data_IF_865136151236
#
_entry.id   IF_865136151236
#
_cell.length_a   1.000
_cell.length_b   1.000
_cell.length_c   1.000
_cell.angle_alpha   90.00
_cell.angle_beta   90.00
_cell.angle_gamma   90.00
#
_symmetry.space_group_name_H-M   'P 1'
#
loop_
_entity.id
_entity.type
_entity.pdbx_description
1 polymer ?
#
# COMPACT_ATOMS: atom_id res chain seq x y z
N UNK A 1 -36.92 -8.56 42.34
CA UNK A 1 -35.49 -8.92 41.63
C UNK A 1 -35.88 -8.44 40.12
N UNK A 2 -35.10 -7.62 39.71
CA UNK A 2 -35.23 -7.28 38.40
C UNK A 2 -33.72 -7.67 37.65
N UNK A 3 -34.15 -8.50 36.82
CA UNK A 3 -32.83 -8.22 35.33
C UNK A 3 -33.87 -8.34 33.70
N UNK A 4 -34.02 -7.21 33.44
CA UNK A 4 -35.00 -7.65 32.39
C UNK A 4 -33.26 -7.79 31.04
N UNK A 5 -33.90 -9.01 30.23
CA UNK A 5 -33.25 -8.99 28.73
C UNK A 5 -34.44 -8.11 27.76
N UNK A 6 -33.77 -7.45 26.77
CA UNK A 6 -34.25 -6.95 25.53
C UNK A 6 -32.88 -6.29 25.57
N UNK A 7 -33.35 -5.97 23.23
CA UNK A 7 -31.67 -5.35 22.63
C UNK A 7 -32.23 -4.40 21.88
N UNK A 8 -31.08 -3.88 21.34
CA UNK A 8 -31.08 -3.05 19.97
C UNK A 8 -29.97 -3.52 19.10
N UNK A 9 -29.33 -3.51 17.69
CA UNK A 9 -30.38 -2.95 16.39
C UNK A 9 -29.24 -3.44 15.80
N UNK A 10 -29.40 -4.58 14.54
CA UNK A 10 -30.70 -4.23 13.13
C UNK A 10 -30.55 -3.33 11.93
N UNK A 11 -29.78 -3.59 11.47
CA UNK A 11 -29.58 -3.15 10.07
C UNK A 11 -28.63 -3.83 8.76
N UNK A 12 -29.35 -4.52 7.81
CA UNK A 12 -30.61 -4.29 6.94
C UNK A 12 -30.46 -3.98 5.57
N UNK A 13 -29.92 -5.84 5.30
CA UNK A 13 -29.37 -5.60 3.69
C UNK A 13 -31.02 -4.96 2.98
N UNK A 14 -31.34 -4.13 1.86
CA UNK A 14 -32.22 -4.40 1.29
C UNK A 14 -32.29 -4.77 0.01
N UNK A 15 -32.44 -5.68 -0.31
CA UNK A 15 -32.50 -6.35 -1.97
C UNK A 15 -34.04 -5.84 -2.19
N UNK A 16 -33.43 -4.75 -3.66
CA UNK A 16 -34.42 -4.25 -4.53
C UNK A 16 -34.53 -5.40 -5.69
N UNK A 17 -35.69 -5.88 -5.00
CA UNK A 17 -36.43 -6.95 -6.52
C UNK A 17 -37.45 -7.67 -6.17
N UNK A 18 -38.57 -6.98 -7.40
CA UNK A 18 -39.66 -7.50 -7.48
C UNK A 18 -40.13 -6.40 -8.77
N UNK A 19 -40.58 -7.02 -9.82
CA UNK A 19 -40.76 -6.54 -11.11
C UNK A 19 -42.42 -7.73 -11.79
N UNK A 20 -42.75 -8.25 -11.08
CA UNK A 20 -43.64 -9.49 -11.54
C UNK A 20 -45.11 -8.17 -11.99
N UNK A 21 -45.20 -7.99 -13.19
CA UNK A 21 -46.97 -7.80 -13.45
C UNK A 21 -47.23 -8.69 -14.44
N UNK A 22 -48.11 -9.69 -13.47
CA UNK A 22 -48.95 -10.30 -14.43
C UNK A 22 -50.55 -9.57 -14.88
N UNK A 23 -50.42 -8.97 -15.49
CA UNK A 23 -51.69 -8.76 -16.46
C UNK A 23 -52.15 -9.84 -17.49
N UNK A 24 -53.23 -10.87 -17.14
CA UNK A 24 -53.79 -11.36 -18.28
C UNK A 24 -54.71 -10.65 -18.60
N UNK A 25 -54.72 -9.89 -19.97
CA UNK A 25 -55.85 -9.43 -20.48
C UNK A 25 -56.76 -10.72 -21.10
N UNK A 26 -58.13 -10.75 -21.52
CA UNK A 26 -58.65 -12.04 -22.58
C UNK A 26 -58.71 -11.73 -24.09
N UNK A 27 -58.26 -12.22 -24.88
CA UNK A 27 -58.00 -12.54 -26.10
C UNK A 27 -59.19 -11.83 -26.58
N UNK A 28 -59.62 -10.86 -27.56
CA UNK A 28 -59.99 -11.04 -29.08
C UNK A 28 -59.50 -10.47 -29.69
N UNK A 29 -59.48 -11.83 -31.13
CA UNK A 29 -58.39 -11.29 -31.88
C UNK A 29 -58.88 -10.37 -32.84
N UNK A 30 -57.63 -9.53 -33.45
CA UNK A 30 -58.33 -8.20 -34.08
C UNK A 30 -56.71 -8.47 -35.43
N UNK A 31 -57.36 -8.72 -36.95
CA UNK A 31 -56.26 -8.87 -37.62
C UNK A 31 -55.15 -8.06 -38.27
N UNK A 32 -54.19 -9.01 -38.15
CA UNK A 32 -53.17 -8.47 -39.74
C UNK A 32 -52.21 -7.00 -39.20
N UNK A 33 -52.08 -6.41 -37.88
CA UNK A 33 -51.03 -5.31 -37.85
C UNK A 33 -49.55 -5.95 -38.09
N UNK A 34 -48.53 -5.47 -39.04
CA UNK A 34 -47.41 -5.07 -38.88
C UNK A 34 -46.86 -6.45 -37.75
N UNK A 35 -45.55 -6.56 -38.39
CA UNK A 35 -44.94 -7.73 -37.56
C UNK A 35 -43.98 -6.89 -36.58
N UNK A 36 -44.33 -6.40 -35.31
CA UNK A 36 -43.43 -5.77 -34.20
C UNK A 36 -42.29 -6.85 -34.10
N UNK A 37 -40.92 -6.09 -34.62
CA UNK A 37 -39.69 -6.66 -34.30
C UNK A 37 -40.01 -6.55 -32.37
N UNK A 38 -39.74 -7.74 -31.72
CA UNK A 38 -39.49 -8.01 -30.51
C UNK A 38 -37.70 -7.44 -30.46
N UNK A 39 -37.76 -6.15 -30.33
CA UNK A 39 -36.51 -5.58 -29.47
C UNK A 39 -35.86 -6.63 -28.31
N UNK A 40 -35.34 -7.28 -28.16
CA UNK A 40 -35.03 -8.33 -26.96
C UNK A 40 -34.58 -6.46 -26.31
N UNK A 41 -35.27 -6.11 -25.76
CA UNK A 41 -35.30 -4.78 -24.46
C UNK A 41 -33.79 -5.11 -23.60
N UNK A 42 -34.68 -6.72 -22.77
CA UNK A 42 -33.16 -7.05 -21.52
C UNK A 42 -32.34 -7.51 -22.26
N UNK A 43 -31.88 -7.78 -23.66
CA UNK A 43 -30.28 -7.76 -24.12
C UNK A 43 -29.45 -6.42 -23.89
N UNK A 44 -30.51 -5.29 -24.95
CA UNK A 44 -30.07 -3.81 -25.19
C UNK A 44 -29.66 -2.97 -23.54
N UNK A 45 -30.82 -3.78 -22.53
CA UNK A 45 -30.51 -3.41 -21.20
C UNK A 45 -29.22 -3.92 -20.34
N UNK A 46 -29.06 -5.48 -20.53
CA UNK A 46 -28.05 -5.91 -20.38
C UNK A 46 -26.51 -5.06 -20.90
N UNK A 47 -26.65 -4.78 -22.04
CA UNK A 47 -25.38 -4.64 -23.04
C UNK A 47 -24.84 -3.13 -22.06
N UNK A 48 -26.32 -2.48 -21.83
CA UNK A 48 -26.17 -1.03 -21.65
C UNK A 48 -25.56 -0.79 -20.08
N UNK A 49 -26.03 -1.90 -19.39
CA UNK A 49 -25.67 -1.87 -17.53
C UNK A 49 -24.29 -2.50 -17.64
N UNK A 50 -24.01 -3.42 -18.39
CA UNK A 50 -22.47 -4.14 -18.33
C UNK A 50 -20.81 -3.30 -18.15
N UNK A 51 -20.84 -2.12 -18.62
CA UNK A 51 -20.01 -1.10 -18.21
C UNK A 51 -19.92 -0.45 -16.67
N UNK A 52 -21.15 -0.77 -16.32
CA UNK A 52 -21.25 -0.42 -15.09
C UNK A 52 -21.09 -1.59 -14.11
N UNK A 53 -21.42 -2.62 -14.50
CA UNK A 53 -21.11 -3.66 -13.12
C UNK A 53 -19.90 -4.09 -13.25
N UNK A 54 -18.80 -3.71 -14.72
CA UNK A 54 -17.49 -4.41 -14.57
C UNK A 54 -16.72 -3.43 -13.94
N UNK A 55 -17.09 -2.02 -13.86
CA UNK A 55 -16.47 -0.85 -13.01
C UNK A 55 -17.10 -1.11 -11.41
N UNK A 56 -18.24 -1.34 -10.75
CA UNK A 56 -18.73 -1.90 -9.82
C UNK A 56 -17.56 -2.76 -9.28
N UNK A 57 -17.54 -3.98 -10.10
CA UNK A 57 -17.30 -5.33 -9.47
C UNK A 57 -15.96 -5.40 -9.43
N UNK A 58 -15.15 -4.77 -10.13
CA UNK A 58 -13.77 -4.40 -9.83
C UNK A 58 -13.64 -3.35 -8.40
N UNK A 59 -14.11 -2.03 -8.48
CA UNK A 59 -14.56 -1.22 -7.40
C UNK A 59 -14.91 -1.59 -5.94
N UNK A 60 -15.84 -2.94 -5.45
CA UNK A 60 -15.89 -3.97 -4.94
C UNK A 60 -14.90 -5.06 -4.50
N UNK A 61 -14.66 -5.48 -5.51
CA UNK A 61 -13.20 -6.55 -5.18
C UNK A 61 -12.07 -5.66 -4.38
N UNK A 62 -11.63 -4.36 -4.96
CA UNK A 62 -10.55 -3.82 -4.21
C UNK A 62 -10.93 -3.37 -3.00
N UNK A 63 -12.38 -2.75 -2.86
CA UNK A 63 -12.49 -1.83 -1.25
C UNK A 63 -12.51 -3.65 -0.19
N UNK A 64 -12.82 -4.35 -0.87
CA UNK A 64 -13.07 -5.77 0.33
C UNK A 64 -11.79 -5.94 0.40
N UNK A 65 -10.96 -6.03 -0.51
CA UNK A 65 -9.43 -6.16 -0.42
C UNK A 65 -8.40 -4.96 0.62
N UNK A 66 -8.98 -4.01 0.71
CA UNK A 66 -8.48 -2.79 2.05
C UNK A 66 -9.23 -3.29 3.20
N UNK A 67 -11.14 -3.02 3.01
CA UNK A 67 -11.51 -3.32 4.36
C UNK A 67 -10.66 -4.55 4.65
N UNK A 68 -10.79 -5.73 4.42
CA UNK A 68 -9.94 -7.04 4.89
C UNK A 68 -8.55 -6.53 5.45
N UNK A 69 -7.57 -5.87 5.05
CA UNK A 69 -6.37 -5.90 5.26
C UNK A 69 -6.42 -4.66 6.18
N UNK A 70 -7.42 -3.47 6.39
CA UNK A 70 -7.16 -2.60 7.84
C UNK A 70 -7.55 -3.50 8.92
N UNK A 71 -9.10 -4.25 8.18
CA UNK A 71 -9.56 -5.13 9.42
C UNK A 71 -8.71 -6.38 10.35
N UNK A 72 -7.41 -6.54 9.53
CA UNK A 72 -6.79 -7.47 10.27
C UNK A 72 -5.99 -6.77 11.39
N UNK A 73 -5.17 -5.55 11.40
CA UNK A 73 -4.62 -5.20 12.47
C UNK A 73 -4.77 -3.03 11.70
N UNK A 74 -5.80 -2.99 12.35
CA UNK A 74 -6.60 -1.37 12.59
C UNK A 74 -5.36 -0.25 12.57
N UNK A 75 -4.83 0.17 11.81
CA UNK A 75 -3.69 1.17 12.54
C UNK A 75 -2.12 0.42 12.81
N UNK A 76 -2.08 -0.47 12.23
CA UNK A 76 -0.92 -1.17 13.02
C UNK A 76 0.65 -0.37 13.11
N UNK A 77 0.93 0.64 12.45
CA UNK A 77 1.75 1.31 12.42
C UNK A 77 2.04 2.01 14.41
N UNK A 78 0.81 2.69 14.04
CA UNK A 78 0.45 2.99 15.53
C UNK A 78 0.01 1.95 16.66
N UNK A 79 0.00 1.15 16.22
CA UNK A 79 -0.13 -0.29 17.30
C UNK A 79 1.21 -0.89 17.58
N UNK A 80 1.77 -0.59 17.13
CA UNK A 80 3.19 -1.04 17.13
C UNK A 80 4.47 0.01 17.43
N UNK A 81 3.78 1.09 17.60
CA UNK A 81 4.47 2.32 18.46
C UNK A 81 4.25 2.05 19.92
N UNK A 82 2.80 1.88 20.07
CA UNK A 82 2.26 1.89 21.58
C UNK A 82 3.21 0.22 22.22
N UNK A 83 3.20 -0.70 21.73
CA UNK A 83 3.78 -1.98 22.13
C UNK A 83 5.50 -1.74 22.61
N UNK A 84 6.28 -0.92 21.27
CA UNK A 84 7.48 -0.52 21.63
C UNK A 84 7.64 0.23 23.11
N UNK A 85 6.87 1.02 23.17
CA UNK A 85 6.78 2.20 24.52
C UNK A 85 6.28 1.53 25.52
N UNK A 86 5.60 0.57 25.27
CA UNK A 86 5.37 -0.62 26.67
C UNK A 86 6.15 -1.43 26.94
N UNK A 87 6.52 -1.97 25.94
CA UNK A 87 7.96 -2.51 26.30
C UNK A 87 9.28 -2.03 27.04
N UNK A 88 9.49 -0.82 26.16
CA UNK A 88 10.85 0.23 26.78
C UNK A 88 10.57 0.86 28.06
N UNK A 89 9.39 1.31 28.47
CA UNK A 89 8.92 1.92 30.09
C UNK A 89 8.85 -0.05 30.73
N UNK A 90 8.52 -0.72 30.44
CA UNK A 90 8.69 -2.19 31.39
C UNK A 90 10.28 -2.66 31.56
N UNK A 91 11.14 -2.06 30.43
CA UNK A 91 12.63 -2.59 30.63
C UNK A 91 13.35 -1.29 32.14
N UNK A 92 12.77 0.09 31.18
CA UNK A 92 13.18 0.90 32.65
C UNK A 92 12.70 0.93 34.32
N UNK A 93 11.52 0.53 34.23
CA UNK A 93 10.91 0.20 35.39
C UNK A 93 10.97 -1.06 36.05
N UNK A 94 11.43 -2.02 35.63
CA UNK A 94 12.61 -2.84 36.24
C UNK A 94 13.70 -3.29 36.25
N UNK A 95 14.38 -2.38 35.22
CA UNK A 95 15.82 -2.35 35.95
C UNK A 95 15.94 -0.60 35.32
N UNK A 96 16.78 0.09 36.09
CA UNK A 96 16.02 1.62 35.97
C UNK A 96 18.09 1.37 35.24
N UNK A 97 19.22 0.55 35.36
CA UNK A 97 20.33 0.73 34.66
C UNK A 97 20.32 0.52 32.93
N UNK A 98 18.75 0.68 32.17
CA UNK A 98 18.47 0.74 31.25
C UNK A 98 18.33 1.62 30.57
N UNK A 99 17.87 2.70 31.13
CA UNK A 99 17.32 4.10 30.49
C UNK A 99 18.60 4.46 29.82
N UNK A 100 19.88 4.60 29.77
CA UNK A 100 20.39 5.11 28.84
C UNK A 100 20.34 4.94 27.21
N UNK A 101 20.01 3.02 27.73
CA UNK A 101 19.92 2.05 26.19
C UNK A 101 18.37 1.99 25.91
N UNK A 102 17.75 2.58 26.68
CA UNK A 102 15.99 2.97 26.10
C UNK A 102 15.77 4.04 25.77
N UNK A 103 17.09 5.22 25.94
CA UNK A 103 16.75 6.72 25.45
C UNK A 103 17.74 6.85 24.44
N UNK A 104 18.22 5.58 23.62
CA UNK A 104 18.94 5.48 22.41
C UNK A 104 18.05 4.73 21.63
N UNK A 105 17.15 3.99 22.18
CA UNK A 105 16.20 3.27 20.97
C UNK A 105 15.12 4.36 21.02
N UNK A 106 14.60 5.11 21.96
CA UNK A 106 13.86 6.03 21.36
C UNK A 106 14.27 7.32 20.42
N UNK A 107 15.55 7.24 20.11
CA UNK A 107 16.36 8.05 19.30
C UNK A 107 15.99 7.47 17.83
N UNK A 108 16.42 6.37 18.25
CA UNK A 108 16.79 5.24 16.75
C UNK A 108 15.29 4.91 16.36
N UNK A 109 14.12 4.53 17.19
CA UNK A 109 13.14 5.01 16.73
C UNK A 109 12.36 6.02 16.06
N UNK A 110 12.59 7.29 16.47
CA UNK A 110 12.06 8.26 15.79
C UNK A 110 12.72 8.81 14.79
N UNK A 111 14.24 8.27 14.88
CA UNK A 111 15.00 9.17 13.59
C UNK A 111 14.07 7.82 12.28
N UNK A 112 14.68 6.57 12.46
CA UNK A 112 13.71 5.40 11.88
C UNK A 112 12.29 5.64 11.06
N UNK A 113 11.32 5.97 11.50
CA UNK A 113 10.42 6.60 11.97
C UNK A 113 10.13 7.99 10.60
N UNK A 114 10.74 8.65 10.75
CA UNK A 114 10.88 9.86 10.13
C UNK A 114 11.52 9.54 8.97
N UNK A 115 12.77 8.94 8.73
CA UNK A 115 13.14 8.69 7.30
C UNK A 115 12.66 7.76 6.46
N UNK A 116 12.02 6.69 7.20
CA UNK A 116 10.81 5.58 6.48
C UNK A 116 9.76 6.45 5.95
N UNK A 117 9.61 7.73 6.26
CA UNK A 117 8.23 8.41 5.52
C UNK A 117 8.61 9.06 4.32
N UNK A 118 9.84 9.27 3.72
CA UNK A 118 10.31 10.02 2.62
C UNK A 118 11.35 9.30 2.06
N UNK A 119 12.02 8.78 2.54
CA UNK A 119 13.54 8.10 2.48
C UNK A 119 14.76 8.54 2.39
N UNK A 120 14.18 10.05 2.17
CA UNK A 120 15.00 11.25 1.56
C UNK A 120 16.19 11.57 2.46
N UNK A 121 16.77 10.67 3.62
CA UNK A 121 17.82 11.33 4.01
C UNK A 121 18.46 9.19 4.50
N UNK A 122 17.74 8.60 4.20
CA UNK A 122 17.86 7.05 4.34
C UNK A 122 18.76 6.41 2.68
N UNK A 123 19.89 5.23 3.47
CA UNK A 123 20.82 4.67 2.35
C UNK A 123 20.27 4.25 1.00
N UNK A 124 21.01 4.05 0.10
CA UNK A 124 20.25 3.53 -1.06
C UNK A 124 19.57 1.71 -0.98
N UNK A 125 19.15 1.58 -1.58
CA UNK A 125 18.56 0.28 -1.56
C UNK A 125 19.65 -0.88 -1.97
N UNK A 126 19.59 -1.75 -1.66
CA UNK A 126 20.31 -2.98 -1.54
C UNK A 126 20.35 -4.05 -3.13
N UNK A 127 21.24 -4.06 -3.65
CA UNK A 127 21.27 -5.32 -4.67
C UNK A 127 22.22 -6.05 -5.05
N UNK A 128 23.52 -5.32 -5.29
CA UNK A 128 25.02 -5.92 -5.22
C UNK A 128 25.77 -5.36 -4.15
N UNK A 129 25.08 -4.63 -3.23
CA UNK A 129 26.09 -4.24 -1.78
C UNK A 129 24.80 -4.74 -1.02
N UNK A 130 25.12 -4.80 0.12
CA UNK A 130 23.98 -4.70 1.62
C UNK A 130 23.28 -3.04 1.28
N UNK A 131 22.01 -2.69 1.28
CA UNK A 131 20.95 -1.67 1.67
C UNK A 131 21.38 -0.91 2.36
N UNK A 132 20.32 0.01 2.52
CA UNK A 132 19.70 0.76 3.89
C UNK A 132 18.87 0.05 4.38
N UNK A 133 18.96 -0.93 6.01
CA UNK A 133 18.03 -1.72 6.36
C UNK A 133 16.20 -0.65 6.42
N UNK A 134 16.14 0.60 6.62
CA UNK A 134 15.06 0.95 6.70
C UNK A 134 14.38 1.10 5.14
N UNK A 135 15.53 1.57 3.84
CA UNK A 135 14.98 1.37 2.54
C UNK A 135 14.77 0.16 2.08
N UNK A 136 15.38 -0.83 2.40
CA UNK A 136 14.89 -2.07 2.28
C UNK A 136 13.47 -2.65 2.56
N UNK A 137 13.06 -2.13 3.97
CA UNK A 137 12.03 -2.90 4.57
C UNK A 137 10.70 -1.76 4.17
N UNK A 138 10.91 -0.55 3.64
CA UNK A 138 10.18 0.32 3.15
C UNK A 138 9.68 0.10 1.82
N UNK A 139 10.75 -0.21 0.99
CA UNK A 139 10.66 -0.44 -0.22
C UNK A 139 9.77 -2.11 -0.53
N UNK A 140 9.23 -3.39 0.69
CA UNK A 140 8.64 -3.45 0.31
C UNK A 140 7.00 -3.19 0.34
N UNK A 141 6.86 -2.34 0.76
CA UNK A 141 5.59 -1.72 0.85
C UNK A 141 5.25 -0.59 -0.13
N UNK A 142 5.89 -0.34 -1.07
CA UNK A 142 5.94 0.85 -1.63
C UNK A 142 6.53 0.47 -3.16
N UNK A 143 7.15 -0.85 -3.72
CA UNK A 143 7.29 -0.90 -4.92
C UNK A 143 7.34 -2.55 -5.03
N UNK A 144 7.06 -2.93 -6.34
CA UNK A 144 6.67 -4.12 -6.87
C UNK A 144 7.83 -5.11 -6.71
N UNK A 145 7.69 -6.87 -6.20
CA UNK A 145 8.31 -7.61 -5.95
C UNK A 145 8.23 -8.69 -7.20
N UNK A 146 7.83 -8.39 -8.47
CA UNK A 146 7.18 -9.57 -9.31
C UNK A 146 8.73 -9.72 -9.84
N UNK A 147 9.10 -10.97 -10.64
CA UNK A 147 10.18 -11.54 -11.15
C UNK A 147 9.99 -12.17 -12.00
N UNK A 148 10.10 -12.31 -13.55
CA UNK A 148 10.10 -13.62 -14.32
C UNK A 148 11.38 -13.37 -15.88
N UNK A 149 12.47 -13.78 -14.99
CA UNK A 149 13.62 -13.61 -15.68
C UNK A 149 14.10 -14.36 -16.82
N UNK A 150 13.72 -14.45 -18.21
CA UNK A 150 13.92 -14.98 -19.35
C UNK A 150 15.38 -14.73 -19.65
N UNK A 151 16.49 -15.85 -19.49
CA UNK A 151 17.90 -15.48 -20.51
C UNK A 151 18.00 -15.67 -21.32
N UNK A 152 16.87 -16.59 -21.54
CA UNK A 152 17.32 -17.36 -22.77
C UNK A 152 16.97 -16.16 -24.20
N UNK A 153 16.03 -15.57 -24.12
CA UNK A 153 15.74 -14.66 -25.02
C UNK A 153 14.37 -15.29 -25.71
N UNK A 154 13.92 -16.50 -25.57
CA UNK A 154 12.46 -16.83 -26.26
C UNK A 154 11.43 -16.35 -25.41
N UNK A 155 11.06 -15.29 -24.65
CA UNK A 155 10.04 -15.15 -23.85
C UNK A 155 10.33 -13.53 -23.49
N UNK A 156 9.49 -12.81 -23.18
CA UNK A 156 10.04 -11.37 -22.34
C UNK A 156 9.92 -11.33 -20.94
N UNK A 157 10.62 -10.76 -20.11
CA UNK A 157 11.18 -11.12 -18.93
C UNK A 157 10.04 -10.05 -18.01
N UNK A 158 9.95 -9.97 -17.04
CA UNK A 158 8.91 -9.22 -16.07
C UNK A 158 9.78 -8.84 -14.85
N UNK A 159 9.87 -7.60 -15.06
CA UNK A 159 10.87 -6.94 -13.87
C UNK A 159 10.16 -6.03 -12.86
N UNK A 160 9.95 -6.25 -11.81
CA UNK A 160 8.98 -5.18 -10.68
C UNK A 160 9.84 -4.25 -10.62
N UNK A 161 9.50 -3.42 -9.95
CA UNK A 161 10.21 -2.25 -9.36
C UNK A 161 11.51 -1.89 -8.65
N UNK A 162 11.11 -3.09 -7.30
CA UNK A 162 12.33 -3.09 -6.51
C UNK A 162 13.68 -3.98 -7.33
N UNK A 163 13.28 -4.97 -8.35
CA UNK A 163 14.25 -4.93 -9.13
C UNK A 163 15.31 -3.94 -10.14
N UNK A 164 13.95 -3.02 -10.51
CA UNK A 164 14.52 -1.48 -11.28
C UNK A 164 15.50 -1.01 -10.73
N UNK A 165 14.74 -0.16 -9.72
CA UNK A 165 15.38 0.32 -8.88
C UNK A 165 16.74 0.22 -8.15
N UNK A 166 17.10 -1.37 -7.91
CA UNK A 166 17.99 -1.93 -7.36
C UNK A 166 19.40 -1.76 -8.87
N UNK A 167 19.02 -2.05 -9.91
CA UNK A 167 19.49 -1.83 -10.71
C UNK A 167 20.00 -0.97 -11.31
N UNK A 168 19.35 0.11 -11.15
CA UNK A 168 18.98 1.71 -11.47
C UNK A 168 20.65 2.33 -11.67
N UNK A 169 21.37 2.34 -10.18
CA UNK A 169 22.67 2.97 -10.32
C UNK A 169 23.35 2.03 -11.07
N UNK A 170 23.64 1.32 -11.57
CA UNK A 170 24.30 0.38 -12.35
C UNK A 170 24.12 1.04 -14.06
N UNK A 171 23.25 1.54 -14.35
CA UNK A 171 22.71 2.01 -15.51
C UNK A 171 22.48 3.82 -15.50
N UNK A 172 23.38 4.22 -14.80
CA UNK A 172 23.57 5.67 -14.48
C UNK A 172 24.80 6.13 -15.50
N UNK A 173 24.59 7.12 -16.01
CA UNK A 173 25.63 7.76 -17.53
C UNK A 173 26.88 7.97 -15.98
N UNK A 174 28.46 7.89 -16.30
CA UNK A 174 29.48 7.75 -15.64
C UNK A 174 29.67 9.18 -15.52
N UNK A 175 29.19 10.52 -16.09
CA UNK A 175 29.43 11.59 -15.31
C UNK A 175 27.97 12.15 -14.74
N UNK A 176 27.53 11.42 -14.26
CA UNK A 176 25.71 11.42 -12.85
C UNK A 176 26.44 10.38 -11.79
N UNK A 177 26.64 11.42 -10.94
CA UNK A 177 27.06 10.77 -9.32
C UNK A 177 25.69 10.47 -8.96
N UNK A 178 25.79 9.18 -8.56
CA UNK A 178 24.77 8.13 -7.82
C UNK A 178 24.45 8.95 -6.25
N UNK A 179 25.48 9.51 -5.36
CA UNK A 179 24.90 10.32 -4.50
C UNK A 179 24.19 11.51 -4.82
N UNK A 180 23.71 11.83 -5.64
CA UNK A 180 22.80 13.25 -6.51
C UNK A 180 21.77 12.34 -6.26
N UNK A 181 21.41 10.86 -7.54
CA UNK A 181 19.97 10.82 -7.63
C UNK A 181 19.64 9.89 -6.88
N UNK A 182 20.06 9.05 -5.76
CA UNK A 182 19.47 7.87 -4.42
C UNK A 182 19.14 8.92 -4.22
N UNK A 183 18.60 10.09 -3.37
CA UNK A 183 17.57 10.86 -2.78
C UNK A 183 16.36 10.58 -3.60
N UNK A 184 16.51 11.08 -4.77
CA UNK A 184 15.40 11.16 -5.70
C UNK A 184 14.48 10.03 -6.00
N UNK A 185 15.29 8.96 -6.12
CA UNK A 185 14.76 7.73 -6.50
C UNK A 185 14.14 6.81 -4.91
N UNK A 186 14.99 7.29 -3.32
CA UNK A 186 14.35 6.79 -2.46
C UNK A 186 13.14 7.85 -2.22
N UNK A 187 12.91 8.91 -2.90
CA UNK A 187 11.74 9.79 -2.61
C UNK A 187 10.26 9.20 -3.40
N UNK A 188 10.90 9.16 -4.31
CA UNK A 188 10.16 8.25 -5.42
C UNK A 188 9.44 7.02 -5.86
N UNK A 189 10.39 6.61 -4.57
CA UNK A 189 9.62 4.97 -4.17
C UNK A 189 9.71 4.85 -2.53
N UNK A 190 9.18 5.94 -2.25
CA UNK A 190 8.90 6.53 -0.64
C UNK A 190 7.01 6.04 -0.11
N UNK A 191 6.61 6.15 0.71
CA UNK A 191 5.33 6.03 1.22
C UNK A 191 4.21 7.37 0.89
N UNK A 192 5.78 8.48 0.93
CA UNK A 192 5.19 10.01 1.32
C UNK A 192 4.93 10.33 -0.35
N UNK A 193 5.57 9.41 -1.18
CA UNK A 193 5.29 9.46 -2.65
C UNK A 193 3.84 8.63 -3.17
N UNK A 194 3.43 7.88 -2.54
CA UNK A 194 2.58 6.95 -2.39
C UNK A 194 0.87 7.61 -2.16
N UNK A 195 1.32 8.59 -1.22
CA UNK A 195 0.49 9.36 -0.99
C UNK A 195 0.13 10.54 -1.17
N UNK A 196 0.87 11.12 -1.96
CA UNK A 196 0.87 12.06 -2.70
C UNK A 196 0.43 11.79 -4.40
N UNK A 197 0.45 10.16 -4.69
CA UNK A 197 0.16 9.66 -5.71
C UNK A 197 -1.51 9.41 -5.74
N UNK A 198 -1.96 8.43 -4.65
CA UNK A 198 -2.73 8.35 -4.44
C UNK A 198 -3.97 9.36 -3.92
N UNK A 199 -3.47 10.43 -3.13
CA UNK A 199 -4.43 11.44 -3.52
C UNK A 199 -4.53 12.47 -4.81
N UNK A 200 -3.64 13.02 -5.81
CA UNK A 200 -4.03 13.02 -6.67
C UNK A 200 -4.90 12.23 -7.90
N UNK A 201 -4.70 10.88 -7.53
CA UNK A 201 -5.04 9.68 -8.44
C UNK A 201 -6.57 9.73 -8.68
N UNK A 202 -7.53 9.70 -7.84
CA UNK A 202 -9.01 9.33 -8.12
C UNK A 202 -9.40 10.91 -8.85
N UNK A 203 -8.94 11.75 -8.94
CA UNK A 203 -8.88 12.82 -9.17
C UNK A 203 -8.61 13.31 -10.59
N UNK A 204 -7.66 12.64 -11.50
CA UNK A 204 -6.94 12.69 -12.40
C UNK A 204 -7.35 11.37 -13.47
N UNK A 205 -7.74 10.32 -12.64
CA UNK A 205 -7.85 9.34 -13.50
C UNK A 205 -9.27 9.04 -14.18
N UNK A 206 -10.29 10.05 -13.83
CA UNK A 206 -11.53 10.36 -14.65
C UNK A 206 -11.02 10.96 -16.34
N UNK A 207 -10.14 11.86 -15.94
CA UNK A 207 -9.83 12.55 -17.26
C UNK A 207 -8.53 11.95 -18.37
N UNK A 208 -8.30 10.90 -17.63
CA UNK A 208 -7.40 10.09 -18.19
C UNK A 208 -8.09 8.87 -19.46
N UNK A 209 -8.90 8.15 -18.34
CA UNK A 209 -10.25 7.72 -18.53
C UNK A 209 -11.14 8.50 -19.44
N UNK A 210 -11.24 9.57 -19.59
CA UNK A 210 -12.15 9.93 -20.74
C UNK A 210 -11.16 10.05 -22.39
N UNK A 211 -9.76 10.56 -22.17
CA UNK A 211 -9.29 10.78 -22.90
C UNK A 211 -9.14 9.22 -23.72
N UNK A 212 -8.75 8.21 -22.86
CA UNK A 212 -8.47 6.31 -23.58
C UNK A 212 -9.77 6.01 -24.48
N UNK A 213 -10.97 6.68 -23.75
CA UNK A 213 -12.52 6.27 -24.64
C UNK A 213 -12.48 6.86 -25.41
N UNK A 214 -12.44 8.33 -25.41
CA UNK A 214 -12.49 8.86 -26.94
C UNK A 214 -11.34 8.62 -27.93
N UNK A 215 -10.55 8.01 -27.32
CA UNK A 215 -9.03 7.49 -28.37
C UNK A 215 -9.61 6.22 -29.00
N UNK A 216 -10.41 5.46 -28.13
CA UNK A 216 -10.70 4.16 -28.15
C UNK A 216 -12.55 4.02 -29.32
N UNK A 217 -12.88 5.44 -29.41
CA UNK A 217 -14.24 5.54 -29.98
C UNK A 217 -15.37 5.10 -28.94
N UNK A 218 -15.28 4.81 -27.60
CA UNK A 218 -16.56 4.43 -27.04
C UNK A 218 -17.67 5.07 -26.95
N UNK A 219 -19.20 4.95 -26.68
CA UNK A 219 -20.41 5.06 -26.94
C UNK A 219 -20.14 6.26 -25.63
N UNK A 220 -21.22 6.93 -25.16
CA UNK A 220 -21.81 8.08 -24.31
C UNK A 220 -21.76 7.14 -23.12
N UNK A 221 -21.89 5.74 -23.27
CA UNK A 221 -22.65 4.88 -21.77
C UNK A 221 -21.12 4.28 -21.58
N UNK A 222 -20.73 3.72 -22.15
CA UNK A 222 -18.83 3.73 -21.83
C UNK A 222 -18.25 4.61 -21.18
N UNK A 223 -18.16 5.81 -21.88
CA UNK A 223 -17.37 6.93 -21.68
C UNK A 223 -17.51 7.01 -20.17
N UNK A 224 -18.79 7.11 -19.92
CA UNK A 224 -19.56 7.86 -18.55
C UNK A 224 -19.10 6.58 -17.54
N UNK A 225 -19.02 5.49 -17.83
CA UNK A 225 -18.79 4.07 -17.14
C UNK A 225 -17.55 3.94 -16.60
N UNK A 226 -16.72 4.65 -17.52
CA UNK A 226 -15.00 4.00 -17.57
C UNK A 226 -14.96 5.79 -16.42
N UNK A 227 -15.24 6.94 -16.88
CA UNK A 227 -14.83 7.91 -16.15
C UNK A 227 -15.32 7.94 -14.69
N UNK A 228 -16.33 7.57 -14.18
CA UNK A 228 -16.66 6.91 -12.89
C UNK A 228 -16.01 5.59 -12.57
N UNK A 229 -15.64 3.95 -13.06
CA UNK A 229 -15.41 3.50 -12.63
C UNK A 229 -13.74 3.88 -12.26
N UNK A 230 -13.22 4.89 -13.39
CA UNK A 230 -11.78 5.45 -13.34
C UNK A 230 -11.29 6.22 -11.58
N UNK A 231 -12.53 6.77 -11.52
CA UNK A 231 -12.53 7.63 -10.18
C UNK A 231 -12.65 6.19 -9.00
N UNK A 232 -13.24 5.26 -8.89
CA UNK A 232 -12.78 4.13 -7.82
C UNK A 232 -11.38 3.27 -8.51
N UNK A 233 -10.99 2.92 -9.36
CA UNK A 233 -10.53 2.15 -9.63
C UNK A 233 -8.87 2.54 -10.19
N UNK A 234 -8.82 3.44 -11.05
CA UNK A 234 -8.08 4.37 -11.89
C UNK A 234 -7.61 4.06 -12.72
N UNK A 235 -7.10 4.84 -13.62
CA UNK A 235 -6.70 4.48 -15.22
C UNK A 235 -4.97 5.01 -15.67
N UNK A 236 -5.11 4.05 -16.80
CA UNK A 236 -3.34 4.35 -16.83
C UNK A 236 -3.39 5.34 -18.03
N UNK A 237 -2.69 6.22 -18.33
CA UNK A 237 -2.15 7.24 -18.99
C UNK A 237 -0.74 6.87 -19.82
N UNK A 238 -1.53 6.62 -21.20
CA UNK A 238 -0.16 6.58 -21.74
C UNK A 238 0.71 7.65 -22.42
N UNK A 239 2.22 7.31 -22.31
CA UNK A 239 3.45 8.72 -21.64
C UNK A 239 4.33 8.30 -23.44
N UNK A 240 4.07 7.20 -24.53
CA UNK A 240 5.09 7.15 -25.63
C UNK A 240 5.61 8.60 -26.34
N UNK A 241 4.62 9.64 -26.25
CA UNK A 241 5.01 10.84 -26.65
C UNK A 241 6.46 11.14 -26.41
N UNK A 242 6.65 10.83 -24.85
CA UNK A 242 7.76 11.13 -24.76
C UNK A 242 8.88 10.42 -24.62
N UNK A 243 8.94 9.07 -24.99
CA UNK A 243 10.09 8.29 -25.82
C UNK A 243 11.20 9.06 -26.68
N UNK A 244 10.38 9.91 -27.46
CA UNK A 244 11.46 10.38 -28.34
C UNK A 244 12.65 11.40 -27.84
N UNK A 245 11.61 12.10 -26.66
CA UNK A 245 12.18 13.20 -25.86
C UNK A 245 13.20 12.52 -24.70
N UNK A 246 13.26 10.90 -24.41
CA UNK A 246 13.87 10.28 -22.88
C UNK A 246 15.47 10.09 -24.11
N UNK A 247 14.91 9.41 -25.38
CA UNK A 247 16.58 9.33 -26.32
C UNK A 247 17.12 10.11 -26.53
N UNK A 248 17.05 11.50 -26.87
CA UNK A 248 17.47 12.64 -26.85
C UNK A 248 18.13 13.11 -25.96
N UNK A 249 18.01 12.79 -24.92
CA UNK A 249 18.87 13.18 -23.16
C UNK A 249 19.75 12.55 -23.14
N UNK A 250 20.27 10.77 -23.82
CA UNK A 250 21.44 10.92 -23.90
C UNK A 250 21.52 9.90 -22.29
N UNK A 251 20.39 9.75 -21.21
CA UNK A 251 20.31 9.17 -20.16
C UNK A 251 20.48 7.51 -20.09
N UNK A 252 19.86 7.31 -21.56
CA UNK A 252 19.52 5.44 -21.84
C UNK A 252 21.22 5.20 -21.60
N UNK A 253 21.58 3.87 -21.61
CA UNK A 253 22.73 3.09 -21.59
C UNK A 253 22.60 2.76 -23.24
N UNK A 254 23.86 2.59 -23.55
CA UNK A 254 24.57 2.05 -25.02
C UNK A 254 23.68 0.67 -25.28
N UNK A 255 22.48 0.50 -26.09
CA UNK A 255 21.55 -0.51 -26.48
C UNK A 255 20.37 -0.85 -26.18
N UNK A 256 20.05 0.16 -24.95
CA UNK A 256 18.79 0.12 -24.43
C UNK A 256 18.12 1.32 -25.06
N UNK A 257 16.88 0.39 -25.19
CA UNK A 257 15.80 1.01 -26.23
C UNK A 257 14.23 0.97 -24.79
N UNK A 258 13.74 1.72 -25.35
CA UNK A 258 12.42 1.67 -24.85
C UNK A 258 11.09 1.72 -26.03
N UNK A 259 10.14 1.01 -25.92
CA UNK A 259 8.89 1.28 -26.55
C UNK A 259 7.94 1.44 -26.14
N UNK A 260 7.89 1.84 -24.86
CA UNK A 260 6.42 2.02 -24.01
C UNK A 260 6.39 2.97 -22.55
N UNK A 261 6.16 3.84 -22.26
CA UNK A 261 5.85 4.16 -21.66
C UNK A 261 4.98 4.89 -20.52
N UNK A 262 4.09 4.74 -19.52
CA UNK A 262 2.70 4.86 -19.52
C UNK A 262 2.95 4.77 -17.44
N UNK A 263 1.54 6.09 -17.02
CA UNK A 263 1.55 6.27 -16.00
C UNK A 263 0.24 5.42 -15.30
N UNK A 264 0.30 4.74 -14.62
CA UNK A 264 -1.09 4.26 -13.61
C UNK A 264 -1.45 5.10 -12.69
N UNK A 265 -2.29 5.67 -12.76
CA UNK A 265 -3.38 6.76 -11.48
C UNK A 265 -4.17 5.33 -10.76
N UNK A 266 -3.89 5.91 -9.27
CA UNK A 266 -5.25 4.90 -8.76
C UNK A 266 -6.63 5.76 -8.59
N UNK A 267 -7.67 4.70 -8.60
CA UNK A 267 -8.70 5.43 -8.03
C UNK A 267 -8.51 5.47 -6.42
N UNK A 268 -9.98 5.59 -5.95
CA UNK A 268 -10.35 5.71 -4.51
C UNK A 268 -9.82 4.42 -3.38
N UNK A 269 -10.25 3.35 -4.53
CA UNK A 269 -9.89 1.58 -3.59
C UNK A 269 -8.69 0.83 -4.45
N UNK A 270 -8.39 1.82 -5.38
CA UNK A 270 -6.79 0.95 -5.96
C UNK A 270 -6.03 0.64 -5.02
N UNK A 271 -5.71 -0.88 -4.69
CA UNK A 271 -4.77 -1.09 -3.15
C UNK A 271 -3.24 -0.90 -3.40
N UNK A 272 -3.34 -1.31 -4.66
CA UNK A 272 -1.44 -1.38 -5.59
C UNK A 272 -0.72 -2.83 -5.47
N UNK A 273 -0.23 -2.87 -5.70
CA UNK A 273 1.19 -4.18 -5.86
C UNK A 273 2.19 -4.06 -5.44
N UNK A 274 2.70 -4.40 -4.41
CA UNK A 274 4.17 -3.91 -3.82
C UNK A 274 4.84 -5.76 -3.50
N UNK A 275 6.22 -5.00 -2.61
CA UNK A 275 7.29 -6.84 -2.91
C UNK A 275 6.57 -7.40 -1.12
N UNK A 276 5.97 -6.73 -0.50
CA UNK A 276 5.75 -7.51 0.70
C UNK A 276 4.98 -8.67 0.29
N UNK A 277 5.29 -9.98 1.06
CA UNK A 277 4.37 -11.10 1.33
C UNK A 277 3.13 -10.52 1.99
N UNK A 278 2.29 -11.85 1.42
CA UNK A 278 0.88 -11.38 1.78
C UNK A 278 0.33 -11.78 3.58
N UNK A 279 -0.41 -10.82 3.71
CA UNK A 279 -1.21 -10.85 4.78
C UNK A 279 -2.02 -12.12 5.01
N UNK A 280 -1.75 -12.58 6.05
CA UNK A 280 -2.39 -13.84 6.66
C UNK A 280 -3.31 -13.72 7.58
N UNK A 281 -5.00 -14.06 7.38
CA UNK A 281 -5.81 -13.92 8.29
C UNK A 281 -5.96 -15.07 9.11
N UNK A 282 -5.74 -14.65 10.60
CA UNK A 282 -5.64 -15.34 11.94
C UNK A 282 -6.43 -16.67 11.66
N UNK A 283 -6.27 -17.97 11.66
CA UNK A 283 -7.02 -18.75 12.22
C UNK A 283 -7.62 -19.92 11.03
N UNK A 284 -7.53 -18.96 10.10
CA UNK A 284 -8.40 -19.43 8.63
C UNK A 284 -6.96 -19.55 7.41
N UNK A 285 -5.98 -19.17 8.16
CA UNK A 285 -4.67 -19.34 6.39
C UNK A 285 -5.10 -18.66 5.00
N UNK A 286 -6.02 -17.54 5.04
CA UNK A 286 -6.35 -17.32 3.97
C UNK A 286 -5.14 -15.90 3.58
N UNK A 287 -4.41 -16.04 2.59
CA UNK A 287 -3.70 -14.54 2.28
C UNK A 287 -4.59 -13.50 1.33
N UNK A 288 -4.00 -12.41 1.94
CA UNK A 288 -4.40 -11.12 1.43
C UNK A 288 -3.30 -10.68 0.76
N UNK A 289 -3.31 -10.20 -0.19
CA UNK A 289 -2.40 -8.77 -1.40
C UNK A 289 -1.90 -7.94 0.03
N UNK A 290 -0.53 -7.82 0.51
CA UNK A 290 -0.41 -6.08 0.92
C UNK A 290 -0.52 -5.24 -0.29
N UNK A 291 -1.68 -4.30 0.37
CA UNK A 291 -1.53 -2.58 0.06
C UNK A 291 -0.12 -1.96 -0.11
N UNK A 292 -0.08 -1.08 -1.03
CA UNK A 292 1.03 -0.01 -0.99
C UNK A 292 1.21 0.37 -2.36
N UNK A 293 2.38 1.37 -2.55
CA UNK A 293 3.12 1.96 -3.79
C UNK A 293 3.47 3.24 -3.66
N UNK A 294 4.18 3.50 -4.72
CA UNK A 294 4.35 5.11 -4.66
C UNK A 294 4.64 5.50 -6.12
N UNK A 295 5.11 6.76 -6.26
CA UNK A 295 5.23 6.89 -7.81
C UNK A 295 5.84 6.15 -8.77
N UNK A 296 7.16 6.28 -8.01
CA UNK A 296 7.88 4.95 -8.85
C UNK A 296 7.12 3.93 -9.36
N UNK A 297 6.57 3.08 -8.28
CA UNK A 297 5.74 2.05 -8.67
C UNK A 297 4.71 2.14 -10.44
N UNK A 298 4.18 3.72 -9.66
CA UNK A 298 3.24 3.71 -10.68
C UNK A 298 3.86 3.79 -12.49
N UNK A 299 5.16 3.40 -12.76
CA UNK A 299 5.45 4.04 -13.92
C UNK A 299 6.14 2.94 -14.77
N UNK A 300 4.71 2.63 -15.57
CA UNK A 300 5.40 1.58 -16.68
C UNK A 300 6.25 1.71 -17.87
N UNK A 301 7.25 0.56 -18.29
CA UNK A 301 8.14 0.68 -18.81
C UNK A 301 8.33 -0.38 -19.42
N UNK A 302 7.77 -0.57 -20.97
CA UNK A 302 8.18 -1.85 -22.32
C UNK A 302 9.83 -1.15 -22.60
N UNK A 303 10.94 -1.98 -22.32
CA UNK A 303 12.30 -1.81 -22.60
C UNK A 303 13.31 -3.48 -23.49
N UNK A 304 14.02 -3.26 -24.52
CA UNK A 304 15.27 -3.97 -24.41
C UNK A 304 16.51 -3.48 -23.57
N UNK A 305 16.94 -3.88 -22.81
CA UNK A 305 18.05 -3.59 -22.64
C UNK A 305 19.60 -4.75 -22.69
N UNK A 306 20.62 -3.98 -23.07
CA UNK A 306 21.76 -4.61 -23.19
C UNK A 306 22.35 -5.12 -22.33
N UNK A 307 21.98 -6.41 -21.84
CA UNK A 307 22.76 -7.06 -20.32
C UNK A 307 23.83 -7.90 -20.85
N UNK A 308 25.43 -7.92 -20.51
CA UNK A 308 26.43 -8.65 -20.75
C UNK A 308 26.46 -8.65 -22.20
N UNK A 309 25.88 -8.11 -23.35
CA UNK A 309 26.19 -8.16 -24.00
C UNK A 309 25.23 -9.00 -25.23
N UNK A 310 24.15 -9.34 -24.24
CA UNK A 310 22.70 -9.96 -25.06
C UNK A 310 21.78 -8.73 -24.77
N UNK A 311 20.39 -8.89 -25.57
CA UNK A 311 19.29 -7.95 -25.77
C UNK A 311 18.06 -8.62 -24.55
N UNK A 312 17.93 -7.85 -23.41
CA UNK A 312 17.02 -8.68 -22.74
C UNK A 312 15.71 -7.95 -23.10
N UNK A 313 14.39 -8.17 -23.51
CA UNK A 313 13.42 -7.51 -24.00
C UNK A 313 12.85 -7.97 -22.25
N UNK A 314 12.09 -6.82 -21.62
CA UNK A 314 11.60 -6.88 -20.46
C UNK A 314 10.60 -5.55 -20.22
N UNK A 315 9.76 -6.00 -19.87
CA UNK A 315 8.53 -5.49 -18.96
C UNK A 315 8.31 -5.13 -18.03
N UNK A 316 8.50 -3.76 -17.33
CA UNK A 316 7.87 -3.67 -15.77
C UNK A 316 6.46 -2.85 -15.73
N UNK A 317 5.44 -3.91 -15.15
CA UNK A 317 4.41 -3.29 -15.30
C UNK A 317 3.95 -2.02 -14.60
N UNK A 318 3.21 -1.03 -14.84
CA UNK A 318 2.46 -0.31 -14.34
C UNK A 318 1.77 -0.11 -12.87
N UNK A 319 1.75 -0.03 -11.27
CA UNK A 319 0.93 -0.43 -10.22
C UNK A 319 0.98 0.95 -9.57
N UNK A 320 -0.51 1.05 -10.23
CA UNK A 320 -1.32 2.16 -9.52
C UNK A 320 -1.50 2.10 -7.84
N UNK A 321 -1.36 2.88 -6.94
CA UNK A 321 -1.92 3.24 -5.67
C UNK A 321 -3.36 4.03 -5.66
N UNK A 322 -3.92 3.76 -4.69
CA UNK A 322 -5.32 4.63 -4.15
C UNK A 322 -4.85 4.93 -3.16
N UNK A 323 -5.48 6.42 -2.51
CA UNK A 323 -5.52 6.81 -1.41
C UNK A 323 -5.12 5.81 -0.05
N UNK A 324 -6.08 5.10 0.28
CA UNK A 324 -6.28 4.08 1.03
C UNK A 324 -5.57 2.90 1.04
N UNK A 325 -5.04 2.44 -0.37
CA UNK A 325 -3.93 1.82 -0.19
C UNK A 325 -2.85 2.25 0.35
N UNK A 326 -2.23 3.38 -0.13
CA UNK A 326 -1.03 3.96 0.00
C UNK A 326 -0.93 4.56 1.45
N UNK A 327 -2.05 4.19 2.20
CA UNK A 327 -2.39 4.86 4.15
C UNK A 327 -1.99 3.20 4.49
N UNK A 328 -2.62 2.33 3.66
CA UNK A 328 -2.44 0.76 4.67
C UNK A 328 -1.34 0.76 4.20
N UNK A 329 -0.72 1.01 3.16
CA UNK A 329 0.68 0.24 2.75
C UNK A 329 2.14 1.65 3.47
N UNK A 330 1.68 2.62 3.92
CA UNK A 330 2.10 3.31 4.83
C UNK A 330 2.36 2.30 6.92
N UNK A 331 1.10 2.24 6.78
CA UNK A 331 1.08 2.03 8.13
C UNK A 331 1.70 0.68 8.16
N UNK A 332 1.24 -0.44 7.45
CA UNK A 332 2.80 -1.64 7.55
C UNK A 332 4.21 -1.65 7.09
N UNK A 333 4.26 -0.38 6.19
CA UNK A 333 5.77 0.09 6.56
C UNK A 333 5.99 0.58 7.92
N UNK A 334 5.37 1.24 8.55
CA UNK A 334 6.07 2.00 10.25
C UNK A 334 5.66 1.03 11.26
N UNK A 335 4.69 -0.23 10.73
CA UNK A 335 4.67 -1.34 11.65
C UNK A 335 6.01 -2.33 11.28
N UNK A 336 6.19 -2.53 10.14
CA UNK A 336 7.78 -3.29 10.45
C UNK A 336 9.01 -2.41 10.25
N UNK A 337 9.01 -1.14 10.14
CA UNK A 337 10.02 -0.36 10.48
C UNK A 337 10.64 -0.16 12.05
N UNK A 338 9.38 0.13 12.86
CA UNK A 338 9.42 0.38 14.41
C UNK A 338 9.39 -1.58 15.12
N UNK A 339 9.40 -2.31 14.37
CA UNK A 339 9.04 -3.75 14.75
C UNK A 339 9.88 -4.37 15.39
N UNK A 340 10.24 -5.36 16.05
CA UNK A 340 10.87 -6.00 16.28
C UNK A 340 10.82 -7.52 16.07
N UNK A 341 9.39 -7.92 15.51
CA UNK A 341 8.68 -9.09 15.11
C UNK A 341 7.18 -9.10 14.78
N UNK A 342 6.82 -7.92 14.36
CA UNK A 342 4.90 -8.62 14.16
C UNK A 342 5.17 -8.20 12.49
N UNK A 343 5.34 -9.80 11.91
CA UNK A 343 5.29 -9.72 10.12
C UNK A 343 4.20 -9.76 10.01
N UNK A 344 3.05 -10.07 10.22
CA UNK A 344 1.58 -10.20 9.81
C UNK A 344 1.76 -11.21 8.34
N UNK A 345 2.60 -11.84 8.07
CA UNK A 345 2.94 -12.40 6.68
C UNK A 345 3.67 -14.10 6.91
N UNK A 346 4.25 -14.55 8.12
CA UNK A 346 4.92 -15.64 8.04
C UNK A 346 4.11 -16.67 8.62
N UNK A 347 3.34 -16.77 9.63
CA UNK A 347 2.29 -17.57 10.24
C UNK A 347 1.20 -17.25 11.07
N UNK A 348 0.05 -18.01 10.17
CA UNK A 348 -0.97 -17.23 10.93
C UNK A 348 -1.33 -16.95 12.48
N UNK A 349 -0.33 -17.30 13.22
CA UNK A 349 -0.70 -17.10 14.69
C UNK A 349 0.44 -15.82 14.95
N UNK A 350 1.03 -15.50 14.07
CA UNK A 350 2.13 -14.02 14.18
C UNK A 350 1.20 -12.52 13.39
N UNK A 351 0.12 -13.38 12.61
CA UNK A 351 -1.04 -12.01 12.08
C UNK A 351 -1.95 -11.65 13.23
N UNK A 352 -1.63 -12.17 14.25
CA UNK A 352 -2.07 -11.12 15.50
C UNK A 352 -1.94 -10.07 15.93
N UNK A 353 -2.38 -8.90 15.60
CA UNK A 353 -2.37 -7.48 15.42
C UNK A 353 -1.47 -7.04 16.69
N UNK A 354 -0.79 -5.93 16.53
CA UNK A 354 0.45 -6.08 18.15
C UNK A 354 -0.03 -5.60 19.07
N UNK A 355 -0.93 -5.27 19.30
CA UNK A 355 -1.98 -4.26 20.82
C UNK A 355 -2.94 -5.92 21.17
N UNK A 356 -2.54 -6.94 20.75
CA UNK A 356 -3.25 -8.30 21.14
C UNK A 356 -3.04 -8.59 22.67
N UNK A 357 -3.63 -8.35 23.29
CA UNK A 357 -3.26 -8.58 25.05
C UNK A 357 -2.13 -7.82 25.55
N UNK A 358 -1.65 -6.65 24.78
CA UNK A 358 -0.86 -5.86 25.98
C UNK A 358 -1.50 -5.43 26.82
N UNK A 359 -0.13 -5.57 27.65
CA UNK A 359 -0.29 -5.31 29.23
C UNK A 359 0.09 -3.48 29.56
N UNK A 360 -0.42 -2.85 30.21
CA UNK A 360 0.36 -1.61 30.90
C UNK A 360 1.34 -1.93 31.44
N UNK A 361 2.33 -1.65 31.87
CA UNK A 361 3.32 -1.93 32.80
C UNK A 361 3.19 -1.55 33.90
N UNK A 362 3.53 -2.49 34.97
CA UNK A 362 2.62 -2.14 36.29
C UNK A 362 4.28 -1.56 37.31
N UNK A 363 4.07 -0.97 38.19
CA UNK A 363 4.97 -0.83 38.73
C UNK A 363 5.48 -1.87 40.11
N UNK A 364 6.69 -2.19 40.01
CA UNK A 364 6.58 -3.63 41.12
C UNK A 364 6.43 -3.16 42.35
N UNK A 365 6.07 -4.13 43.42
CA UNK A 365 5.20 -4.26 44.74
C UNK A 365 6.50 -4.18 45.48
N UNK A 366 7.54 -4.43 45.46
CA UNK A 366 8.94 -3.86 46.11
C UNK A 366 9.92 -2.53 45.57
N UNK A 367 9.67 -1.80 44.60
CA UNK A 367 9.77 -0.43 44.09
C UNK A 367 10.15 0.34 45.05
N UNK A 368 9.07 0.77 46.03
CA UNK A 368 9.32 0.80 47.47
C UNK A 368 9.64 0.50 48.85
N UNK A 369 9.59 -1.11 48.72
CA UNK A 369 9.89 -1.76 49.77
C UNK A 369 11.23 -1.93 50.12
N UNK A 370 11.53 -1.01 50.92
CA UNK A 370 12.98 -0.85 51.76
C UNK A 370 12.85 -2.26 53.12
N UNK A 371 13.12 -3.23 52.72
CA UNK A 371 13.09 -4.30 52.93
C UNK A 371 14.50 -4.79 54.22
N UNK A 372 14.66 -3.21 54.73
CA UNK A 372 14.98 -3.55 56.06
C UNK A 372 16.95 -3.81 55.97
N UNK A 373 17.47 -3.98 54.70
CA UNK A 373 18.52 -4.37 54.51
C UNK A 373 19.23 -3.20 53.52
N UNK A 374 20.17 -2.77 54.57
CA UNK A 374 20.67 -1.37 53.54
C UNK A 374 22.14 -2.02 52.29
N UNK A 375 21.72 -1.89 51.72
CA UNK A 375 23.11 -1.77 50.24
C UNK A 375 22.44 -1.31 48.68
N UNK A 376 22.45 -0.67 48.47
CA UNK A 376 22.60 -0.37 46.83
C UNK A 376 21.71 0.73 45.83
N UNK A 377 20.50 0.28 46.13
CA UNK A 377 18.80 0.78 45.62
C UNK A 377 18.61 2.56 45.76
N UNK A 378 19.48 3.45 46.54
CA UNK A 378 19.09 4.51 47.39
C UNK A 378 18.82 5.38 46.11
N UNK A 379 19.98 5.54 45.33
CA UNK A 379 20.67 6.01 44.10
C UNK A 379 19.59 5.99 42.86
N UNK A 380 18.57 4.79 42.94
CA UNK A 380 17.75 4.75 41.68
C UNK A 380 16.54 4.78 41.93
N UNK A 381 16.02 5.42 42.77
CA UNK A 381 14.97 6.09 42.91
C UNK A 381 15.01 7.48 43.88
N UNK A 382 15.73 8.44 42.97
CA UNK A 382 15.74 10.04 43.45
C UNK A 382 14.78 10.44 43.17
N UNK A 383 13.92 11.52 43.81
CA UNK A 383 12.81 12.59 43.53
C UNK A 383 13.07 13.11 41.99
N UNK A 384 14.53 13.13 41.86
CA UNK A 384 15.12 14.12 40.31
C UNK A 384 15.14 12.64 39.11
N UNK A 385 14.98 11.71 39.58
CA UNK A 385 14.96 10.71 38.13
C UNK A 385 13.11 10.35 38.48
N UNK A 386 12.56 10.70 39.08
CA UNK A 386 10.87 10.73 38.67
C UNK A 386 10.62 12.09 38.24
N UNK A 387 11.53 13.45 38.17
CA UNK A 387 11.83 14.67 37.86
C UNK A 387 11.89 14.50 35.76
N UNK A 388 13.19 14.08 35.82
CA UNK A 388 13.62 14.07 34.61
C UNK A 388 12.37 12.92 33.83
N UNK A 389 12.03 11.91 34.49
CA UNK A 389 10.59 11.16 33.67
C UNK A 389 9.73 11.92 33.31
N UNK A 390 9.19 12.77 34.47
CA UNK A 390 8.37 13.89 33.88
C UNK A 390 8.62 14.93 33.22
N UNK A 391 9.43 15.65 32.94
CA UNK A 391 10.38 15.94 31.94
C UNK A 391 10.57 15.29 30.60
N UNK A 392 10.82 14.41 30.56
CA UNK A 392 10.66 13.46 29.49
C UNK A 392 8.75 13.46 28.57
N UNK A 393 8.06 13.24 30.30
CA UNK A 393 6.57 12.91 29.44
C UNK A 393 6.01 14.50 28.42
N UNK A 394 6.77 15.89 29.41
CA UNK A 394 6.07 17.25 28.69
C UNK A 394 7.36 17.51 27.41
N UNK A 395 8.21 17.02 27.73
CA UNK A 395 9.32 17.56 26.36
C UNK A 395 9.02 16.79 24.81
N UNK A 396 8.11 15.45 25.09
CA UNK A 396 8.32 14.80 23.62
C UNK A 396 7.01 15.34 22.98
N UNK A 397 6.58 16.42 23.24
CA UNK A 397 5.12 17.10 22.73
C UNK A 397 5.47 18.44 21.56
N UNK A 398 6.44 18.90 21.29
CA UNK A 398 6.64 20.28 20.61
C UNK A 398 7.44 19.77 19.15
#
# INVERSE_FOLDING_TARGET
MQQALRPYVTAGIALVGSGLISVTPAVAPMPGISTIRDVALTGAFDDFLQPWIDQYNTAAANAQLLINNFALAPFVGYQQQIANQGDLWSQAINDPSTIPDVTNQLQEDAKSAADAYSLWNAGPLGFLTPGDPVTEMVTDHTLSGEANLDLTGETISTLGHKLLMGFLPAMLPADLDPETVTPILNFLASPLSGLIMGALGPSLSPWVALMNSISDGDGLNEIMANMVGAYFNGATLNLDFLIPIVEQTGLLPEGTNIYHIDLALGGLFTPGVVASAPNLVPGTGVELAAPGGSIFNSIGLDLDANVLGASLPAVVPAHAVGPIGAWEGWMQAMGAVLGSGWSGKSNPQDAVAPLTGFQLPQIPDDLFDDGGAAAGASDAASPDMLQDLLDLFIGAGG
#
